data_IF_971716490449
#
_entry.id   IF_971716490449
#
_cell.length_a   1.000
_cell.length_b   1.000
_cell.length_c   1.000
_cell.angle_alpha   90.00
_cell.angle_beta   90.00
_cell.angle_gamma   90.00
#
_symmetry.space_group_name_H-M   'P 1'
#
loop_
_entity.id
_entity.type
_entity.pdbx_description
1 polymer ?
#
# COMPACT_ATOMS: atom_id res chain seq x y z
N UNK A 1 8.35 0.32 -5.74
CA UNK A 1 9.86 -0.01 -6.02
C UNK A 1 10.45 1.43 -6.29
N UNK A 2 9.83 1.69 -8.26
CA UNK A 2 10.29 2.71 -8.93
C UNK A 2 10.30 3.98 -8.76
N UNK A 3 9.37 4.37 -8.07
CA UNK A 3 8.48 5.83 -7.54
C UNK A 3 9.18 5.90 -5.61
N UNK A 4 9.58 5.05 -5.18
CA UNK A 4 10.34 5.02 -3.74
C UNK A 4 12.07 5.01 -3.99
N UNK A 5 12.79 6.02 -4.92
CA UNK A 5 13.91 6.30 -4.83
C UNK A 5 15.04 5.84 -3.88
N UNK A 6 14.44 6.49 -2.56
CA UNK A 6 15.05 6.95 -1.62
C UNK A 6 15.29 5.63 -0.71
N UNK A 7 14.54 4.14 -1.26
CA UNK A 7 13.86 3.35 -0.03
C UNK A 7 13.15 3.67 1.17
N UNK A 8 12.10 4.63 1.49
CA UNK A 8 11.58 4.64 2.66
C UNK A 8 10.57 3.38 2.95
N UNK A 9 10.53 2.72 1.88
CA UNK A 9 9.76 1.69 2.10
C UNK A 9 10.34 0.27 1.87
N UNK A 10 10.07 -0.47 2.80
CA UNK A 10 10.18 -2.34 2.65
C UNK A 10 8.79 -2.63 2.71
N UNK A 11 9.21 -4.37 1.79
CA UNK A 11 7.82 -4.60 1.25
C UNK A 11 7.82 -5.81 1.94
N UNK A 12 6.60 -6.63 2.01
CA UNK A 12 5.94 -7.93 2.74
C UNK A 12 4.83 -8.31 1.78
N UNK A 13 4.67 -9.36 1.96
CA UNK A 13 3.63 -10.30 1.24
C UNK A 13 2.71 -10.39 2.28
N UNK A 14 1.05 -9.37 1.58
CA UNK A 14 -0.19 -9.83 2.63
C UNK A 14 -0.43 -11.35 3.02
N UNK A 15 -0.03 -12.70 2.13
CA UNK A 15 -0.72 -13.88 2.28
C UNK A 15 0.81 -14.26 2.90
N UNK A 16 2.12 -13.77 3.04
CA UNK A 16 3.16 -14.57 3.60
C UNK A 16 3.02 -14.56 5.39
N UNK A 17 4.26 -15.05 5.74
CA UNK A 17 4.51 -15.06 7.01
C UNK A 17 4.20 -13.97 7.85
N UNK A 18 5.14 -13.39 7.61
CA UNK A 18 5.46 -11.57 8.51
C UNK A 18 3.94 -10.68 7.98
N UNK A 19 3.38 -10.81 6.36
CA UNK A 19 2.52 -10.15 6.62
C UNK A 19 1.28 -10.76 7.26
N UNK A 20 1.36 -12.00 7.65
CA UNK A 20 0.34 -12.38 8.29
C UNK A 20 0.08 -12.33 10.26
N UNK A 21 1.53 -12.34 10.55
CA UNK A 21 1.71 -11.94 11.56
C UNK A 21 1.25 -10.61 12.38
N UNK A 22 1.65 -9.71 11.44
CA UNK A 22 1.03 -8.18 11.40
C UNK A 22 -0.28 -8.11 10.92
N UNK A 23 -0.82 -9.10 10.44
CA UNK A 23 -2.50 -8.17 10.77
C UNK A 23 -3.06 -9.42 11.59
N UNK A 24 -2.53 -10.19 12.94
CA UNK A 24 -2.77 -10.61 13.88
C UNK A 24 -2.64 -9.80 15.44
N UNK A 25 -1.11 -9.38 15.11
CA UNK A 25 -0.89 -8.06 15.78
C UNK A 25 -1.57 -7.01 15.79
N UNK A 26 -2.22 -6.17 14.98
CA UNK A 26 -2.47 -5.27 14.82
C UNK A 26 -4.55 -5.65 14.61
N UNK A 27 -4.73 -6.46 14.57
CA UNK A 27 -6.36 -6.87 14.45
C UNK A 27 -6.94 -6.44 13.53
N UNK A 28 -6.00 -6.61 12.27
CA UNK A 28 -6.24 -5.76 11.16
C UNK A 28 -7.82 -6.87 10.75
N UNK A 29 -8.70 -5.83 10.02
CA UNK A 29 -10.40 -6.29 9.81
C UNK A 29 -9.87 -7.17 7.82
N UNK A 30 -10.36 -8.42 8.30
CA UNK A 30 -9.85 -9.43 7.29
C UNK A 30 -10.27 -8.82 6.06
N UNK A 31 -11.23 -8.03 6.02
CA UNK A 31 -11.77 -7.59 4.68
C UNK A 31 -10.76 -6.51 4.36
N UNK A 32 -9.80 -5.66 5.03
CA UNK A 32 -8.77 -4.93 4.56
C UNK A 32 -7.63 -5.97 3.87
N UNK A 33 -7.87 -6.42 2.44
CA UNK A 33 -7.26 -7.64 2.09
C UNK A 33 -6.36 -6.90 0.60
N UNK A 34 -6.43 -5.49 0.87
CA UNK A 34 -5.78 -4.56 -0.51
C UNK A 34 -4.27 -3.60 -0.33
N UNK A 35 -3.80 -3.54 1.14
CA UNK A 35 -3.00 -2.37 1.15
C UNK A 35 -2.90 -2.16 2.90
N UNK A 36 -1.41 -2.47 3.56
CA UNK A 36 -1.22 -2.14 5.02
C UNK A 36 0.11 -1.68 4.85
N UNK A 37 -0.62 -0.36 5.69
CA UNK A 37 1.00 0.10 6.34
C UNK A 37 1.64 0.69 7.19
N UNK A 38 2.51 0.11 8.21
CA UNK A 38 3.25 -0.09 9.27
C UNK A 38 3.99 1.18 9.20
N UNK A 39 3.78 2.48 10.49
CA UNK A 39 4.61 3.30 10.47
C UNK A 39 4.55 4.08 12.16
N UNK A 40 5.57 3.98 12.54
CA UNK A 40 5.55 4.52 13.92
C UNK A 40 4.52 3.37 15.02
N UNK A 41 4.43 2.32 14.79
CA UNK A 41 4.25 1.50 15.67
C UNK A 41 2.67 1.55 15.45
N UNK A 42 1.93 2.10 14.49
CA UNK A 42 0.44 2.17 13.95
C UNK A 42 0.52 1.55 12.69
N UNK A 43 -1.00 0.94 12.65
CA UNK A 43 -1.29 0.48 11.16
C UNK A 43 -2.18 1.01 10.88
N UNK A 44 -2.18 1.83 9.14
CA UNK A 44 -3.10 2.45 8.47
C UNK A 44 -3.33 1.03 7.27
N UNK A 45 -4.95 1.43 7.29
CA UNK A 45 -5.52 0.30 6.15
C UNK A 45 -6.16 1.48 4.83
N UNK A 46 -6.53 0.71 3.45
CA UNK A 46 -7.41 1.33 2.49
C UNK A 46 -6.43 2.42 2.17
N UNK A 47 -7.61 4.09 2.15
CA UNK A 47 -6.79 5.06 1.62
C UNK A 47 -6.05 5.28 2.25
N UNK A 48 -6.36 5.91 3.66
CA UNK A 48 -5.02 5.89 4.78
C UNK A 48 -4.34 5.96 4.38
N UNK A 49 -3.72 4.15 4.51
CA UNK A 49 -2.49 4.00 3.87
C UNK A 49 -1.94 4.16 2.97
N UNK A 50 -2.87 4.39 1.50
CA UNK A 50 -2.08 4.49 -0.08
C UNK A 50 -1.88 6.30 0.31
N UNK A 51 -2.89 6.97 0.71
CA UNK A 51 -2.41 8.41 0.91
C UNK A 51 -1.01 8.55 1.52
N UNK A 52 -1.20 7.95 2.92
CA UNK A 52 0.51 8.02 3.62
C UNK A 52 1.51 7.18 2.72
N UNK A 53 1.25 6.43 2.26
CA UNK A 53 2.11 5.92 1.06
C UNK A 53 2.71 7.01 0.02
N UNK A 54 1.81 7.53 -0.81
CA UNK A 54 1.85 8.61 -1.45
C UNK A 54 2.49 9.77 -0.72
N UNK A 55 2.29 10.59 0.87
CA UNK A 55 3.13 11.68 0.80
C UNK A 55 4.67 11.55 1.03
N UNK A 56 5.16 9.96 1.91
CA UNK A 56 6.34 9.81 1.58
C UNK A 56 7.20 9.63 -0.06
N UNK A 57 6.43 9.46 -1.08
CA UNK A 57 6.61 9.55 -2.46
C UNK A 57 7.12 10.65 -2.96
N UNK A 58 8.15 11.28 -4.04
CA UNK A 58 8.44 11.89 -4.67
C UNK A 58 7.01 12.58 -6.10
N UNK A 59 7.10 13.87 -6.21
CA UNK A 59 6.62 13.48 -7.42
C UNK A 59 4.78 14.51 -7.52
N UNK A 60 4.57 14.67 -8.56
CA UNK A 60 3.24 14.73 -8.47
C UNK A 60 2.19 13.83 -7.69
N UNK A 61 2.74 12.34 -7.14
CA UNK A 61 1.74 11.69 -6.23
C UNK A 61 1.60 12.00 -5.05
N UNK A 62 2.47 12.89 -4.34
CA UNK A 62 2.64 13.76 -3.27
C UNK A 62 1.59 14.40 -3.01
N UNK A 63 1.17 15.20 -3.75
CA UNK A 63 -0.48 15.86 -4.35
C UNK A 63 -1.33 15.23 -3.67
N UNK A 64 -1.74 14.00 -3.93
CA UNK A 64 -2.80 13.02 -3.49
C UNK A 64 -2.68 12.45 -2.55
N UNK A 65 -1.63 13.17 -1.32
CA UNK A 65 -1.69 13.00 0.16
C UNK A 65 -2.70 14.57 0.36
N UNK A 66 -2.69 15.19 -0.26
CA UNK A 66 -4.15 16.82 0.22
C UNK A 66 -5.08 16.22 0.16
N UNK A 67 -5.63 14.81 0.01
CA UNK A 67 -7.09 14.06 0.03
C UNK A 67 -7.23 13.71 1.71
N UNK A 68 -6.08 13.46 2.25
CA UNK A 68 -6.34 13.17 3.33
C UNK A 68 -6.80 13.54 4.30
N UNK A 69 -7.27 15.34 3.96
CA UNK A 69 -8.60 16.35 4.33
C UNK A 69 -9.99 16.10 4.36
N UNK A 70 -10.05 14.87 2.90
CA UNK A 70 -11.18 14.55 2.67
C UNK A 70 -11.82 13.36 3.66
N UNK A 71 -12.86 13.23 4.14
CA UNK A 71 -13.60 12.82 5.69
C UNK A 71 -13.37 11.11 4.89
N UNK A 72 -13.19 10.69 6.28
CA UNK A 72 -12.65 8.95 5.36
C UNK A 72 -13.73 8.23 5.19
N UNK A 73 -14.95 8.29 5.36
CA UNK A 73 -15.96 7.68 4.47
C UNK A 73 -15.87 7.61 3.00
N UNK A 74 -15.75 9.25 2.59
CA UNK A 74 -15.75 9.56 0.96
C UNK A 74 -14.67 8.66 0.59
N UNK A 75 -13.64 9.18 0.79
CA UNK A 75 -11.86 8.66 0.65
C UNK A 75 -11.83 6.94 0.58
N UNK A 76 -12.65 6.06 1.87
CA UNK A 76 -12.86 4.84 1.73
C UNK A 76 -13.67 4.35 0.68
N UNK A 77 -15.13 5.13 0.66
CA UNK A 77 -15.80 4.78 -0.73
C UNK A 77 -15.49 4.82 -2.00
N UNK A 78 -14.38 5.85 -2.32
CA UNK A 78 -13.74 5.94 -3.54
C UNK A 78 -12.82 4.77 -3.62
N UNK A 79 -12.05 4.94 -2.55
CA UNK A 79 -10.75 3.26 -2.75
C UNK A 79 -11.23 2.56 -3.20
N UNK A 80 -12.70 1.89 -2.17
CA UNK A 80 -13.16 0.54 -2.61
C UNK A 80 -13.33 0.24 -3.93
N UNK A 81 -14.11 1.16 -4.87
CA UNK A 81 -14.43 1.45 -5.99
C UNK A 81 -13.29 1.27 -7.03
N UNK A 82 -12.15 1.96 -6.40
CA UNK A 82 -10.87 1.97 -7.21
C UNK A 82 -10.30 0.61 -7.16
N UNK A 83 -10.30 -0.06 -6.10
CA UNK A 83 -10.30 -1.29 -5.38
C UNK A 83 -10.57 -2.63 -6.45
N UNK A 84 -11.83 -2.16 -6.48
CA UNK A 84 -12.66 -3.51 -7.00
C UNK A 84 -12.29 -2.93 -8.80
N UNK A 85 -12.39 -2.37 -8.78
CA UNK A 85 -11.97 -2.21 -10.48
C UNK A 85 -10.72 -1.80 -11.15
N UNK A 86 -9.29 -2.03 -10.21
CA UNK A 86 -8.36 -2.26 -10.47
C UNK A 86 -8.02 -2.59 -11.93
N UNK A 87 -8.02 -4.34 -11.34
CA UNK A 87 -7.56 -5.09 -12.81
C UNK A 87 -8.69 -4.42 -14.47
N UNK A 88 -9.91 -4.05 -14.03
CA UNK A 88 -10.10 -3.76 -14.88
C UNK A 88 -9.63 -2.21 -15.93
N UNK A 89 -9.48 -1.47 -14.76
CA UNK A 89 -9.03 -0.28 -15.61
C UNK A 89 -7.32 0.08 -15.86
N UNK A 90 -6.78 -0.98 -14.91
CA UNK A 90 -5.10 -0.96 -15.11
C UNK A 90 -4.44 -2.45 -15.49
N UNK A 91 -5.01 -3.60 -16.12
CA UNK A 91 -5.03 -4.56 -16.04
C UNK A 91 -4.57 -5.21 -15.17
N UNK A 92 -4.40 -6.56 -15.65
CA UNK A 92 -3.38 -7.40 -15.19
C UNK A 92 -1.97 -6.89 -15.63
N UNK A 93 -1.30 -7.23 -15.01
CA UNK A 93 0.61 -6.94 -15.03
C UNK A 93 0.96 -8.38 -16.20
N UNK A 94 1.14 -7.84 -16.89
CA UNK A 94 1.15 -9.40 -18.00
C UNK A 94 2.60 -10.31 -18.00
N UNK A 95 3.88 -9.89 -17.00
CA UNK A 95 4.69 -10.40 -16.77
C UNK A 95 4.99 -10.24 -15.25
N UNK A 96 5.56 -11.26 -14.41
CA UNK A 96 6.13 -11.19 -13.22
C UNK A 96 7.32 -11.02 -13.39
N UNK A 97 7.58 -9.22 -12.77
CA UNK A 97 8.79 -8.56 -12.87
C UNK A 97 10.08 -8.95 -11.89
N UNK A 98 10.85 -9.70 -12.07
CA UNK A 98 11.60 -10.12 -11.14
C UNK A 98 12.43 -8.79 -10.60
N UNK A 99 12.65 -8.69 -9.17
CA UNK A 99 13.07 -7.73 -8.42
C UNK A 99 14.88 -7.75 -8.68
N UNK A 100 14.97 -6.71 -8.81
CA UNK A 100 16.85 -6.09 -9.21
C UNK A 100 17.18 -6.94 -7.29
N UNK A 101 18.60 -6.81 -7.45
CA UNK A 101 19.47 -6.87 -6.02
C UNK A 101 18.98 -5.88 -5.37
N UNK A 102 18.70 -5.01 -5.45
CA UNK A 102 18.54 -3.80 -4.33
C UNK A 102 17.06 -3.83 -3.91
N UNK A 103 15.75 -4.49 -5.29
CA UNK A 103 14.64 -4.29 -4.75
C UNK A 103 14.47 -5.32 -3.65
N UNK A 104 15.35 -6.49 -4.02
CA UNK A 104 15.17 -8.00 -2.99
C UNK A 104 15.51 -7.54 -1.83
N UNK A 105 16.76 -6.53 -1.41
CA UNK A 105 16.69 -5.93 0.25
C UNK A 105 15.57 -5.15 1.01
N UNK A 106 14.82 -5.06 -0.14
CA UNK A 106 13.29 -4.37 0.73
C UNK A 106 12.59 -5.28 0.90
N UNK A 107 12.57 -6.51 0.50
CA UNK A 107 11.64 -7.36 0.85
C UNK A 107 11.61 -8.27 2.21
N UNK A 108 10.62 -8.22 2.84
CA UNK A 108 10.70 -8.74 4.36
C UNK A 108 10.63 -10.11 4.01
N UNK A 109 10.06 -11.05 3.34
CA UNK A 109 9.87 -12.06 3.26
C UNK A 109 9.58 -12.78 1.23
#
# INVERSE_FOLDING_TARGET
MNRDRDGHFHFASLQGELGQKLRRTYEVNPLDDSVLLVDRDQIYTKSTAALRICRNLKGGVQLLSLFLFVPKSIRDAAYDVVARNRFRWFGHPKHCKLPTKEERRRLLD
#
